data_IF_772138031516
#
_entry.id   IF_772138031516
#
_cell.length_a   1.000
_cell.length_b   1.000
_cell.length_c   1.000
_cell.angle_alpha   90.00
_cell.angle_beta   90.00
_cell.angle_gamma   90.00
#
_symmetry.space_group_name_H-M   'P 1'
#
loop_
_entity.id
_entity.type
_entity.pdbx_description
1 polymer ?
#
# COMPACT_ATOMS: atom_id res chain seq x y z
N UNK A 1 -19.40 13.11 15.63
CA UNK A 1 -20.21 11.42 15.65
C UNK A 1 -21.87 11.25 15.53
N UNK A 2 -22.33 10.43 14.89
CA UNK A 2 -23.45 10.03 14.76
C UNK A 2 -23.74 8.73 15.90
N UNK A 3 -24.59 8.90 16.87
CA UNK A 3 -24.95 8.20 17.75
C UNK A 3 -25.18 6.51 17.07
N UNK A 4 -24.56 5.47 17.81
CA UNK A 4 -24.36 3.94 17.47
C UNK A 4 -25.39 3.50 17.64
N UNK A 5 -26.13 2.57 16.77
CA UNK A 5 -27.19 2.44 16.98
C UNK A 5 -27.42 0.47 16.38
N UNK A 6 -28.04 -0.16 16.83
CA UNK A 6 -28.23 -1.77 16.28
C UNK A 6 -28.03 -1.61 14.84
N UNK A 7 -28.33 -0.79 14.01
CA UNK A 7 -28.07 -0.66 12.51
C UNK A 7 -26.33 -0.86 12.16
N UNK A 8 -26.03 -0.24 13.35
CA UNK A 8 -24.37 0.55 12.75
C UNK A 8 -24.08 -0.98 12.37
N UNK A 9 -22.84 -0.76 11.22
CA UNK A 9 -22.15 -1.69 10.37
C UNK A 9 -20.48 -1.68 10.58
N UNK A 10 -20.15 -2.72 11.05
CA UNK A 10 -18.76 -3.52 11.55
C UNK A 10 -17.85 -3.69 10.76
N UNK A 11 -16.70 -2.96 10.54
CA UNK A 11 -15.47 -2.54 9.97
C UNK A 11 -14.69 -3.10 10.73
N UNK A 12 -13.39 -4.01 10.19
CA UNK A 12 -12.36 -4.30 11.39
C UNK A 12 -11.17 -3.92 10.64
N UNK A 13 -10.23 -3.47 11.60
CA UNK A 13 -8.67 -3.74 11.09
C UNK A 13 -7.87 -4.52 12.08
N UNK A 14 -7.27 -5.76 12.12
CA UNK A 14 -6.59 -6.69 11.94
C UNK A 14 -5.21 -6.68 12.48
N UNK A 15 -4.49 -7.07 12.92
CA UNK A 15 -2.90 -6.61 13.01
C UNK A 15 -2.10 -7.01 14.51
N UNK A 16 -0.79 -7.67 14.55
CA UNK A 16 -0.10 -7.44 15.45
C UNK A 16 1.10 -7.37 15.72
N UNK A 17 1.41 -6.02 16.19
CA UNK A 17 1.00 -5.22 17.36
C UNK A 17 -0.18 -4.38 16.17
N UNK A 18 -1.32 -3.96 17.44
CA UNK A 18 -2.64 -3.44 16.83
C UNK A 18 -2.56 -2.21 17.12
N UNK A 19 -1.95 -1.43 18.07
CA UNK A 19 -2.02 -0.33 18.48
C UNK A 19 -1.27 0.98 17.50
N UNK A 20 -0.44 0.71 16.83
CA UNK A 20 -0.03 1.17 15.91
C UNK A 20 -0.60 1.62 14.92
N UNK A 21 -1.25 1.74 14.12
CA UNK A 21 -2.68 1.78 13.32
C UNK A 21 -3.20 3.21 13.32
N UNK A 22 -3.29 3.66 12.51
CA UNK A 22 -3.47 5.11 12.19
C UNK A 22 -4.88 5.01 11.65
N UNK A 23 -5.41 3.88 10.69
CA UNK A 23 -6.89 4.48 10.04
C UNK A 23 -8.05 4.49 10.83
N UNK A 24 -8.23 3.56 12.18
CA UNK A 24 -9.73 3.39 12.53
C UNK A 24 -10.36 4.91 12.87
N UNK A 25 -9.85 6.24 13.32
CA UNK A 25 -10.11 7.07 13.62
C UNK A 25 -11.07 7.75 12.08
N UNK A 26 -9.39 8.05 11.40
CA UNK A 26 -9.74 8.97 10.38
C UNK A 26 -11.05 8.07 9.08
N UNK A 27 -11.12 6.51 9.09
CA UNK A 27 -12.06 5.98 8.34
C UNK A 27 -13.48 5.99 9.14
N UNK A 28 -13.41 5.78 10.07
CA UNK A 28 -15.11 5.91 10.99
C UNK A 28 -15.55 7.42 10.56
N UNK A 29 -14.35 8.41 10.77
CA UNK A 29 -15.26 10.02 10.71
C UNK A 29 -15.82 9.91 8.86
N UNK A 30 -14.50 9.41 8.05
CA UNK A 30 -15.02 9.37 6.86
C UNK A 30 -16.20 8.55 6.29
N UNK A 31 -16.56 7.42 6.52
CA UNK A 31 -17.64 6.46 6.71
C UNK A 31 -18.86 7.46 7.05
N UNK A 32 -19.07 8.04 8.65
CA UNK A 32 -20.19 8.79 9.31
C UNK A 32 -20.51 9.87 8.05
N UNK A 33 -19.48 10.62 7.75
CA UNK A 33 -19.43 11.93 7.04
C UNK A 33 -20.70 11.77 5.48
N UNK A 34 -19.94 10.38 5.21
CA UNK A 34 -21.05 10.41 3.78
C UNK A 34 -22.28 9.37 3.69
N UNK A 35 -22.89 9.43 5.35
CA UNK A 35 -24.10 8.76 5.26
C UNK A 35 -23.60 7.68 5.50
N UNK A 36 -22.77 6.34 5.64
CA UNK A 36 -22.48 4.97 5.91
C UNK A 36 -22.28 4.94 7.38
N UNK A 37 -23.40 4.31 8.23
CA UNK A 37 -23.48 4.11 9.11
C UNK A 37 -22.42 2.59 9.95
N UNK A 38 -20.97 3.19 10.06
CA UNK A 38 -20.45 2.59 10.30
C UNK A 38 -19.07 2.53 11.50
N UNK A 39 -18.60 1.85 11.75
CA UNK A 39 -17.33 2.10 12.69
C UNK A 39 -15.91 0.60 12.39
N UNK A 40 -14.98 1.38 12.64
CA UNK A 40 -13.56 0.71 11.85
C UNK A 40 -12.80 0.52 13.30
N UNK A 41 -12.85 -0.85 13.72
CA UNK A 41 -12.87 -1.23 14.88
C UNK A 41 -11.37 -1.88 15.05
N UNK A 42 -10.32 -1.60 15.73
CA UNK A 42 -9.04 -2.26 15.80
C UNK A 42 -8.95 -3.66 16.48
N UNK A 43 -8.76 -4.51 16.39
CA UNK A 43 -8.46 -6.16 16.97
C UNK A 43 -7.31 -6.32 16.89
N UNK A 44 -6.85 -7.05 17.93
CA UNK A 44 -5.46 -7.46 18.35
C UNK A 44 -5.46 -8.93 17.91
N UNK A 45 -5.07 -9.82 16.88
CA UNK A 45 -5.02 -10.71 16.81
C UNK A 45 -3.82 -11.82 16.81
N UNK A 46 -3.60 -12.42 17.56
CA UNK A 46 -1.95 -12.89 17.41
C UNK A 46 -1.76 -13.84 16.51
N UNK A 47 -0.60 -13.98 15.68
CA UNK A 47 -0.51 -14.33 14.71
C UNK A 47 -0.65 -16.20 14.24
N UNK A 48 -0.56 -16.70 15.39
CA UNK A 48 -1.12 -18.43 15.80
C UNK A 48 -2.50 -18.20 15.97
N UNK A 49 -3.07 -17.13 15.95
CA UNK A 49 -4.90 -17.37 16.09
C UNK A 49 -5.49 -16.71 15.23
N UNK A 50 -4.93 -16.15 13.88
CA UNK A 50 -5.77 -16.25 12.80
C UNK A 50 -6.60 -16.39 12.14
N UNK A 51 -6.04 -18.00 11.66
CA UNK A 51 -6.67 -19.27 11.15
C UNK A 51 -8.07 -19.47 11.99
N UNK A 52 -8.37 -19.66 13.32
CA UNK A 52 -8.80 -20.04 14.10
C UNK A 52 -10.14 -18.57 14.48
N UNK A 53 -9.53 -17.50 14.54
CA UNK A 53 -10.48 -16.04 14.73
C UNK A 53 -10.79 -15.54 13.74
N UNK A 54 -10.40 -15.26 12.16
CA UNK A 54 -11.04 -14.59 11.19
C UNK A 54 -12.46 -14.83 10.75
N UNK A 55 -12.03 -16.91 10.60
CA UNK A 55 -13.76 -17.23 10.27
C UNK A 55 -14.49 -16.91 11.05
N UNK A 56 -14.54 -16.90 12.39
CA UNK A 56 -15.41 -16.26 13.61
C UNK A 56 -16.11 -14.50 13.17
N UNK A 57 -14.98 -13.65 12.81
CA UNK A 57 -15.67 -12.84 12.67
C UNK A 57 -15.70 -12.39 11.21
N UNK A 58 -15.80 -13.15 10.20
CA UNK A 58 -16.10 -13.26 9.06
C UNK A 58 -17.66 -13.85 8.83
N UNK A 59 -17.77 -14.52 9.67
CA UNK A 59 -19.37 -15.54 9.92
C UNK A 59 -20.30 -14.26 11.27
N UNK A 60 -19.81 -13.34 11.15
CA UNK A 60 -20.93 -11.87 11.67
C UNK A 60 -21.83 -11.43 10.43
N UNK A 61 -22.85 -11.40 10.81
CA UNK A 61 -23.94 -10.49 9.55
C UNK A 61 -23.57 -9.26 9.28
N UNK A 62 -23.61 -8.44 10.83
CA UNK A 62 -23.28 -6.92 10.79
C UNK A 62 -21.48 -6.92 10.35
N UNK A 63 -20.81 -7.45 9.58
CA UNK A 63 -19.65 -7.22 9.51
C UNK A 63 -19.45 -6.98 8.24
N UNK A 64 -19.12 -6.04 7.91
CA UNK A 64 -18.83 -5.56 5.99
C UNK A 64 -17.53 -5.74 5.53
N UNK A 65 -16.63 -5.55 6.27
CA UNK A 65 -15.19 -5.68 5.47
C UNK A 65 -14.19 -5.52 7.11
N UNK A 66 -12.90 -6.36 6.37
CA UNK A 66 -11.67 -6.52 7.03
C UNK A 66 -10.64 -6.16 6.58
N UNK A 67 -9.63 -4.92 7.21
CA UNK A 67 -8.47 -4.56 7.20
C UNK A 67 -7.66 -5.63 7.38
N UNK A 68 -6.60 -5.65 6.84
CA UNK A 68 -5.41 -6.19 7.78
C UNK A 68 -4.25 -5.88 7.29
N UNK A 69 -3.47 -5.99 8.37
CA UNK A 69 -1.78 -5.27 8.60
C UNK A 69 -0.81 -6.55 9.15
N UNK A 70 0.39 -6.01 9.46
CA UNK A 70 1.50 -7.02 9.71
C UNK A 70 1.34 -7.53 11.13
N UNK A 71 0.98 -9.09 11.27
CA UNK A 71 1.84 -10.02 10.26
C UNK A 71 0.79 -11.04 9.42
N UNK A 72 -0.70 -10.47 9.20
CA UNK A 72 -1.15 -10.98 8.44
C UNK A 72 -1.76 -10.71 7.16
N UNK A 73 -1.37 -10.20 6.52
CA UNK A 73 -1.73 -9.90 5.11
C UNK A 73 -1.72 -11.37 4.24
N UNK A 74 -0.23 -12.23 4.31
CA UNK A 74 -0.67 -13.05 3.42
C UNK A 74 -1.36 -14.58 4.00
N UNK A 75 -1.88 -14.54 4.75
CA UNK A 75 -2.44 -15.37 5.34
C UNK A 75 -3.72 -15.12 5.49
N UNK A 76 -4.60 -14.05 5.57
CA UNK A 76 -5.62 -13.62 5.55
C UNK A 76 -6.23 -14.15 3.88
N UNK A 77 -5.19 -13.61 2.80
CA UNK A 77 -5.77 -13.84 1.42
C UNK A 77 -6.39 -15.46 1.79
N UNK A 78 -5.70 -16.68 2.03
CA UNK A 78 -6.48 -17.75 2.14
C UNK A 78 -8.04 -18.17 2.45
N UNK A 79 -8.24 -16.99 3.03
CA UNK A 79 -9.87 -16.84 3.50
C UNK A 79 -10.84 -16.52 2.96
N UNK A 80 -9.96 -15.80 1.44
CA UNK A 80 -11.04 -15.53 0.18
C UNK A 80 -11.27 -16.13 -0.50
N UNK A 81 -12.31 -15.99 -1.16
CA UNK A 81 -12.96 -16.82 -2.45
C UNK A 81 -12.61 -16.03 -3.39
N UNK A 82 -12.29 -15.17 -3.49
CA UNK A 82 -11.74 -14.46 -4.69
C UNK A 82 -10.57 -13.03 -4.49
N UNK A 83 -9.95 -12.99 -5.61
CA UNK A 83 -8.73 -12.16 -5.00
C UNK A 83 -8.31 -11.12 -6.31
N UNK A 84 -8.50 -9.99 -6.36
CA UNK A 84 -7.93 -9.27 -7.22
C UNK A 84 -6.98 -9.77 -8.25
N UNK A 85 -6.78 -8.91 -9.38
CA UNK A 85 -5.11 -9.38 -9.81
C UNK A 85 -3.80 -9.30 -9.19
N UNK A 86 -3.94 -7.79 -8.43
CA UNK A 86 -2.77 -7.62 -7.95
C UNK A 86 -2.51 -8.40 -6.30
N UNK A 87 -3.52 -8.57 -5.76
CA UNK A 87 -3.71 -9.91 -4.61
C UNK A 87 -3.55 -11.37 -5.13
N UNK A 88 -3.62 -11.58 -6.00
CA UNK A 88 -3.17 -12.90 -6.55
C UNK A 88 -1.83 -12.96 -6.86
N UNK A 89 -1.80 -11.68 -7.53
CA UNK A 89 -0.07 -12.15 -7.71
C UNK A 89 1.40 -12.30 -6.51
N UNK A 90 0.59 -11.19 -5.67
CA UNK A 90 1.19 -11.02 -4.31
C UNK A 90 1.28 -12.25 -3.25
N UNK A 91 -0.04 -12.68 -3.30
CA UNK A 91 -0.49 -13.69 -2.20
C UNK A 91 -0.83 -13.19 -1.01
N UNK A 92 -1.66 -11.86 -1.01
CA UNK A 92 -1.24 -10.93 0.11
C UNK A 92 -2.03 -10.26 -0.18
N UNK A 93 -3.07 -9.68 0.73
CA UNK A 93 -4.15 -8.83 1.16
C UNK A 93 -3.62 -8.03 2.26
N UNK A 94 -4.52 -6.97 1.76
CA UNK A 94 -4.69 -5.47 3.23
C UNK A 94 -6.14 -4.83 3.34
N UNK A 95 -6.69 -5.20 2.92
CA UNK A 95 -8.39 -5.58 2.99
C UNK A 95 -9.32 -6.42 2.25
N UNK A 96 -10.25 -6.99 3.16
CA UNK A 96 -11.42 -8.10 1.90
C UNK A 96 -12.76 -7.37 2.54
N UNK A 97 -13.81 -7.42 1.57
CA UNK A 97 -14.92 -7.30 1.74
C UNK A 97 -16.27 -8.41 1.89
N UNK A 98 -16.82 -8.33 2.77
CA UNK A 98 -18.23 -9.42 1.85
C UNK A 98 -18.69 -9.03 0.72
N UNK A 99 -18.71 -9.49 -0.29
CA UNK A 99 -19.82 -9.99 -1.32
C UNK A 99 -21.16 -10.07 -1.45
N UNK A 100 -22.15 -9.63 -1.94
CA UNK A 100 -23.46 -9.67 -2.07
C UNK A 100 -24.15 -11.06 -1.55
N UNK A 101 -23.28 -12.36 -2.31
CA UNK A 101 -23.85 -13.99 -1.86
C UNK A 101 -22.86 -13.94 -0.70
N UNK A 102 -22.72 -13.44 0.07
CA UNK A 102 -21.71 -13.84 1.18
C UNK A 102 -20.51 -14.25 1.42
N UNK A 103 -19.71 -14.26 0.34
CA UNK A 103 -18.53 -14.68 -0.01
C UNK A 103 -17.38 -13.69 0.34
N UNK A 104 -16.50 -13.70 0.50
CA UNK A 104 -15.11 -12.90 0.82
C UNK A 104 -14.57 -12.31 0.09
N UNK A 105 -14.12 -11.13 -0.97
CA UNK A 105 -13.33 -10.35 -1.74
C UNK A 105 -12.49 -10.28 -0.91
N UNK A 106 -10.46 -10.34 -1.44
CA UNK A 106 -9.86 -9.85 -0.99
C UNK A 106 -8.70 -8.86 -2.23
N UNK A 107 -7.98 -7.63 -1.31
CA UNK A 107 -7.58 -7.27 -2.90
C UNK A 107 -5.99 -6.35 -1.45
N UNK A 108 -5.18 -5.60 -2.33
CA UNK A 108 -4.15 -5.11 -1.76
C UNK A 108 -3.82 -3.62 -2.19
N UNK A 109 -4.10 -2.46 -1.34
CA UNK A 109 -3.88 -1.21 -1.51
C UNK A 109 -2.77 -0.04 -1.35
N UNK A 110 -1.84 -1.31 -1.05
CA UNK A 110 -0.22 -0.82 -0.52
C UNK A 110 0.11 -0.13 -1.52
N UNK A 111 0.40 -0.19 -3.00
CA UNK A 111 0.96 -0.16 -3.90
C UNK A 111 0.12 0.72 -4.81
N UNK A 112 -1.17 0.51 -4.84
CA UNK A 112 -1.85 1.56 -5.33
C UNK A 112 -2.40 2.69 -4.74
N UNK A 113 -1.98 2.94 -3.59
CA UNK A 113 -2.08 3.81 -2.70
C UNK A 113 -0.79 4.88 -2.76
N UNK A 114 0.37 4.37 -2.77
CA UNK A 114 1.80 4.46 -3.65
C UNK A 114 1.34 5.60 -5.19
N UNK A 115 0.85 4.59 -5.75
CA UNK A 115 0.47 5.23 -7.38
C UNK A 115 -0.58 6.14 -7.19
N UNK A 116 -1.36 6.27 -6.20
CA UNK A 116 -2.62 7.46 -6.04
C UNK A 116 -2.20 8.62 -5.21
N UNK A 117 -0.94 8.67 -4.84
CA UNK A 117 -0.37 9.75 -4.37
C UNK A 117 0.58 10.12 -5.32
N UNK A 118 1.71 9.37 -5.79
CA UNK A 118 2.23 10.07 -7.03
C UNK A 118 0.98 11.13 -8.35
N UNK A 119 -0.04 10.09 -8.61
CA UNK A 119 -1.35 10.75 -9.54
C UNK A 119 -2.06 11.63 -8.88
N UNK A 120 -1.97 12.11 -7.92
CA UNK A 120 -2.71 13.28 -7.29
C UNK A 120 -1.86 14.58 -7.30
N UNK A 121 -0.24 14.00 -7.52
CA UNK A 121 0.63 14.83 -7.42
C UNK A 121 1.04 15.57 -9.13
N UNK A 122 0.07 15.07 -9.78
CA UNK A 122 0.43 14.68 -11.15
C UNK A 122 1.41 14.27 -12.14
N UNK A 123 1.88 13.13 -11.40
CA UNK A 123 3.03 12.01 -11.84
C UNK A 123 2.24 11.16 -11.90
N UNK A 124 1.96 10.90 -13.46
CA UNK A 124 1.67 9.21 -13.50
C UNK A 124 3.34 8.54 -14.59
N UNK A 125 2.41 6.72 -13.97
CA UNK A 125 4.37 6.17 -14.46
C UNK A 125 3.97 5.45 -15.91
N UNK A 126 2.53 5.48 -16.99
CA UNK A 126 1.91 5.11 -17.94
C UNK A 126 2.78 5.23 -18.70
N UNK A 127 4.06 4.37 -19.14
CA UNK A 127 5.24 4.94 -20.28
C UNK A 127 6.64 4.97 -19.73
N UNK A 128 6.08 5.29 -18.87
CA UNK A 128 7.34 5.77 -17.68
C UNK A 128 8.60 4.56 -16.82
N UNK A 129 9.72 4.74 -17.03
CA UNK A 129 10.78 4.09 -16.38
C UNK A 129 10.49 3.69 -15.11
N UNK A 130 10.19 2.99 -14.14
CA UNK A 130 10.50 2.87 -12.84
C UNK A 130 11.68 2.25 -11.69
N UNK A 131 12.27 3.13 -10.99
CA UNK A 131 13.05 2.38 -10.04
C UNK A 131 12.76 1.71 -9.21
N UNK A 132 12.87 0.82 -8.12
CA UNK A 132 12.00 0.31 -6.83
C UNK A 132 13.16 -0.14 -6.15
N UNK A 133 13.78 0.82 -4.89
CA UNK A 133 15.09 0.27 -3.86
C UNK A 133 13.63 -0.38 -2.86
N UNK A 134 14.17 -1.90 -2.46
CA UNK A 134 13.06 -2.55 -1.64
C UNK A 134 12.54 -3.79 -2.37
N UNK A 135 12.24 -4.89 -2.15
CA UNK A 135 11.73 -6.07 -2.36
C UNK A 135 10.70 -6.76 -0.74
N UNK A 136 10.50 -5.95 -0.10
CA UNK A 136 9.84 -6.58 0.57
C UNK A 136 8.09 -5.79 0.54
N UNK A 137 7.21 -6.09 1.46
CA UNK A 137 5.99 -6.11 1.40
C UNK A 137 5.51 -4.83 0.52
N UNK A 138 5.98 -3.65 1.14
CA UNK A 138 5.19 -2.85 0.30
C UNK A 138 6.05 -2.54 -1.12
N UNK A 139 7.66 -2.91 -1.34
CA UNK A 139 8.45 -2.66 -2.69
C UNK A 139 7.60 -3.94 -3.06
N UNK A 140 6.86 -4.97 -3.23
CA UNK A 140 6.45 -6.09 -3.83
C UNK A 140 4.69 -5.58 -4.59
N UNK A 141 4.49 -4.94 -3.48
CA UNK A 141 2.64 -4.60 -3.88
C UNK A 141 3.48 -3.46 -4.75
N UNK A 142 4.12 -2.18 -4.65
CA UNK A 142 4.73 -1.22 -5.48
C UNK A 142 4.91 -1.56 -6.44
N UNK A 143 5.90 -2.51 -6.88
CA UNK A 143 6.01 -3.26 -8.21
C UNK A 143 5.01 -3.64 -9.15
N UNK A 144 4.01 -4.24 -8.61
CA UNK A 144 2.88 -4.73 -9.04
C UNK A 144 1.95 -3.60 -9.69
N UNK A 145 1.60 -2.97 -8.96
CA UNK A 145 0.88 -1.92 -9.22
C UNK A 145 1.54 -0.47 -10.34
N UNK A 146 2.81 -0.15 -10.18
CA UNK A 146 3.23 0.46 -11.24
C UNK A 146 3.61 -0.26 -12.62
N UNK A 147 3.72 -1.98 -12.36
CA UNK A 147 3.71 -2.70 -13.70
C UNK A 147 2.06 -2.76 -14.22
N UNK A 148 0.88 -2.84 -13.50
CA UNK A 148 -0.07 -2.88 -13.63
C UNK A 148 -0.51 -1.59 -14.48
N UNK A 149 -0.16 -0.42 -13.87
CA UNK A 149 -0.69 0.98 -14.35
C UNK A 149 0.01 0.86 -15.41
N UNK A 150 0.92 0.16 -16.34
CA UNK A 150 1.55 0.80 -17.36
C UNK A 150 3.25 1.23 -17.32
N UNK A 151 3.98 1.08 -16.41
CA UNK A 151 5.40 1.20 -16.04
C UNK A 151 6.11 0.54 -17.70
N UNK A 152 6.62 1.41 -18.42
CA UNK A 152 7.35 0.89 -19.45
C UNK A 152 8.23 -0.37 -19.12
N UNK A 153 9.28 -0.12 -17.97
CA UNK A 153 10.26 -0.84 -17.56
C UNK A 153 10.20 -0.51 -16.04
N UNK A 154 10.31 -1.81 -15.25
CA UNK A 154 10.75 -1.42 -13.66
C UNK A 154 11.90 -2.46 -13.13
N UNK A 155 13.42 -1.34 -12.51
CA UNK A 155 14.01 -1.71 -11.69
C UNK A 155 13.54 -2.63 -10.72
N UNK A 156 13.75 -3.40 -10.16
CA UNK A 156 14.13 -3.60 -8.58
C UNK A 156 15.76 -4.07 -7.72
N UNK A 157 15.77 -3.01 -6.70
CA UNK A 157 16.95 -3.54 -5.64
C UNK A 157 16.87 -4.18 -4.54
N UNK A 158 17.41 -4.76 -4.37
CA UNK A 158 16.97 -5.39 -2.70
C UNK A 158 18.70 -5.54 -1.95
N UNK A 159 19.21 -4.96 -0.73
CA UNK A 159 20.20 -5.68 -0.50
C UNK A 159 20.73 -7.34 -0.16
N UNK A 160 18.97 -7.73 0.37
CA UNK A 160 19.10 -9.31 -0.10
C UNK A 160 18.80 -9.65 -0.96
N UNK A 161 19.68 -10.32 -1.84
CA UNK A 161 19.39 -10.62 -3.10
C UNK A 161 18.50 -11.99 -3.41
N UNK A 162 18.44 -13.21 -2.10
CA UNK A 162 17.22 -13.65 -2.11
C UNK A 162 15.94 -13.30 -2.26
N UNK A 163 15.41 -12.17 -2.13
CA UNK A 163 14.22 -11.32 -2.00
C UNK A 163 14.05 -10.94 -3.03
N UNK A 164 15.09 -10.59 -3.48
CA UNK A 164 15.25 -9.52 -4.84
C UNK A 164 14.82 -11.08 -6.20
N UNK A 165 15.74 -11.78 -5.78
CA UNK A 165 15.29 -12.88 -7.15
C UNK A 165 14.28 -13.21 -7.23
N UNK A 166 13.60 -13.40 -6.03
CA UNK A 166 12.49 -14.12 -6.06
C UNK A 166 11.06 -13.04 -6.19
N UNK A 167 10.91 -11.83 -5.94
CA UNK A 167 10.22 -10.58 -6.19
C UNK A 167 10.22 -10.26 -8.04
N UNK A 168 12.04 -10.59 -8.34
CA UNK A 168 11.91 -10.61 -10.53
C UNK A 168 11.29 -11.81 -11.11
N UNK A 169 11.57 -12.96 -10.32
CA UNK A 169 11.26 -14.86 -10.86
C UNK A 169 9.36 -14.42 -10.93
N UNK A 170 8.90 -13.84 -9.50
CA UNK A 170 7.67 -13.14 -9.54
C UNK A 170 6.88 -12.45 -10.83
N UNK A 171 7.55 -11.44 -10.81
CA UNK A 171 7.32 -10.46 -12.02
C UNK A 171 7.43 -10.62 -13.32
N UNK A 172 8.27 -11.39 -13.50
CA UNK A 172 8.63 -11.84 -14.80
C UNK A 172 7.57 -12.59 -15.56
N UNK A 173 7.23 -13.92 -14.42
CA UNK A 173 5.91 -14.51 -15.03
C UNK A 173 4.91 -13.77 -15.34
N UNK A 174 4.33 -12.79 -14.67
CA UNK A 174 3.36 -11.89 -14.92
C UNK A 174 3.31 -10.37 -15.82
N UNK A 175 4.52 -10.23 -15.61
CA UNK A 175 4.84 -8.73 -16.87
C UNK A 175 6.65 -9.28 -17.77
N UNK A 176 6.61 -10.41 -18.54
CA UNK A 176 7.42 -10.72 -19.04
C UNK A 176 8.35 -9.67 -19.86
N UNK A 177 9.61 -9.51 -19.89
CA UNK A 177 10.14 -8.46 -20.65
C UNK A 177 10.14 -6.93 -20.24
N UNK A 178 9.56 -6.79 -18.74
CA UNK A 178 9.27 -5.41 -18.59
C UNK A 178 10.11 -5.29 -17.13
N UNK A 179 10.66 -6.35 -16.28
CA UNK A 179 11.58 -6.59 -15.25
C UNK A 179 13.11 -6.81 -14.98
N UNK A 180 13.53 -6.06 -14.72
CA UNK A 180 15.26 -6.08 -14.62
C UNK A 180 15.70 -5.85 -12.69
N UNK A 181 16.68 -7.19 -12.66
CA UNK A 181 17.30 -6.87 -11.52
C UNK A 181 18.49 -5.76 -11.81
N UNK A 182 18.57 -4.97 -11.01
CA UNK A 182 19.93 -4.15 -10.95
C UNK A 182 20.79 -3.85 -9.59
N UNK A 183 21.95 -2.65 -10.02
CA UNK A 183 22.65 -1.90 -9.01
C UNK A 183 21.61 -0.79 -8.85
N UNK A 184 22.35 -0.05 -7.76
CA UNK A 184 21.57 1.23 -7.03
C UNK A 184 21.58 2.36 -7.78
N UNK A 185 21.73 2.42 -9.40
CA UNK A 185 22.03 3.34 -10.30
C UNK A 185 20.54 3.65 -10.78
N UNK A 186 20.37 4.66 -10.71
CA UNK A 186 18.67 5.35 -10.65
C UNK A 186 18.63 6.07 -12.74
N UNK A 187 19.98 5.88 -13.10
CA UNK A 187 20.16 6.97 -14.44
C UNK A 187 19.15 6.43 -15.18
N UNK A 188 18.32 7.89 -15.61
CA UNK A 188 17.19 7.00 -17.48
C UNK A 188 16.20 6.66 -15.91
N UNK A 189 15.99 6.73 -14.97
CA UNK A 189 14.94 6.14 -14.43
C UNK A 189 13.89 7.72 -14.23
N UNK A 190 11.93 7.69 -14.44
CA UNK A 190 11.76 8.65 -14.50
C UNK A 190 10.78 8.67 -12.86
N UNK A 191 10.55 7.65 -12.52
CA UNK A 191 10.42 7.51 -10.97
C UNK A 191 11.30 6.33 -10.29
N UNK A 192 11.36 7.06 -8.92
CA UNK A 192 12.56 6.02 -8.37
C UNK A 192 12.04 6.40 -7.31
N UNK A 193 11.25 5.37 -6.46
CA UNK A 193 10.91 4.81 -5.06
C UNK A 193 11.79 4.11 -4.06
N UNK A 194 12.02 4.78 -2.92
CA UNK A 194 12.21 4.04 -1.86
C UNK A 194 11.13 3.49 -1.50
N UNK A 195 10.84 1.89 -1.01
CA UNK A 195 10.11 0.87 -0.75
C UNK A 195 10.85 -0.09 0.88
N UNK A 196 11.87 0.34 1.22
CA UNK A 196 12.58 -0.18 2.29
C UNK A 196 12.78 0.79 3.40
N UNK A 197 13.27 0.36 4.49
CA UNK A 197 13.74 1.15 5.56
C UNK A 197 14.43 1.86 5.45
N UNK A 198 15.88 1.62 4.74
CA UNK A 198 16.62 2.46 4.61
C UNK A 198 16.61 4.06 4.62
N UNK A 199 16.85 5.45 5.14
CA UNK A 199 17.42 6.44 5.56
C UNK A 199 16.03 6.69 6.59
N UNK A 200 15.26 5.71 7.28
CA UNK A 200 14.56 5.47 8.38
C UNK A 200 15.30 6.52 9.94
N UNK A 201 16.80 5.66 10.39
CA UNK A 201 17.62 5.95 10.98
C UNK A 201 18.79 6.94 10.04
N UNK A 202 19.13 8.56 11.26
CA UNK A 202 19.95 9.49 10.11
C UNK A 202 21.16 8.91 10.14
N UNK A 203 21.57 7.79 10.77
CA UNK A 203 22.99 7.17 10.08
C UNK A 203 22.70 6.15 9.36
N UNK A 204 21.78 6.01 8.60
CA UNK A 204 21.40 4.32 7.85
C UNK A 204 22.23 5.26 6.21
N UNK A 205 22.38 4.02 5.78
CA UNK A 205 22.95 4.65 4.27
C UNK A 205 21.78 5.10 3.31
N UNK A 206 21.78 5.56 2.11
CA UNK A 206 20.80 6.17 1.32
C UNK A 206 20.20 4.77 0.12
N UNK A 207 19.18 4.55 0.55
CA UNK A 207 18.54 3.30 -0.55
C UNK A 207 19.04 3.89 -1.56
N UNK A 208 19.31 4.86 -2.25
CA UNK A 208 19.35 5.05 -3.71
C UNK A 208 20.44 6.07 -3.47
N UNK A 209 21.27 5.95 -4.41
CA UNK A 209 22.57 6.82 -4.71
C UNK A 209 22.07 8.58 -6.16
N UNK A 210 21.96 9.58 -5.11
CA UNK A 210 21.17 10.38 -5.45
C UNK A 210 21.88 10.98 -7.12
N UNK A 211 23.46 10.45 -7.25
CA UNK A 211 24.14 11.08 -7.94
C UNK A 211 23.66 10.44 -9.65
N UNK A 212 22.43 9.28 -9.13
CA UNK A 212 22.08 8.97 -10.42
C UNK A 212 20.77 9.47 -11.65
N UNK A 213 20.16 10.92 -10.19
CA UNK A 213 19.31 11.84 -10.34
C UNK A 213 19.52 12.52 -11.01
N UNK A 214 18.06 13.14 -11.91
CA UNK A 214 18.20 14.75 -12.86
C UNK A 214 16.76 15.13 -12.15
N UNK A 215 17.07 16.53 -12.58
CA UNK A 215 15.43 17.30 -12.47
C UNK A 215 14.87 16.81 -13.40
N UNK A 216 13.61 17.01 -12.76
CA UNK A 216 12.59 16.44 -13.00
C UNK A 216 12.03 14.71 -12.66
N UNK A 217 13.39 14.07 -12.24
CA UNK A 217 12.74 12.19 -11.74
C UNK A 217 11.99 12.66 -10.62
N UNK A 218 10.87 12.09 -10.43
CA UNK A 218 10.17 11.64 -9.06
C UNK A 218 10.76 10.92 -8.34
N UNK A 219 11.00 11.21 -6.93
CA UNK A 219 11.31 10.71 -6.06
C UNK A 219 10.30 10.25 -4.72
N UNK A 220 10.07 9.26 -4.82
CA UNK A 220 9.55 8.87 -3.49
C UNK A 220 9.81 7.91 -2.85
N UNK A 221 9.66 8.28 -1.14
CA UNK A 221 9.44 6.78 -0.04
C UNK A 221 8.43 6.82 0.65
N UNK A 222 8.65 5.46 1.04
CA UNK A 222 7.80 5.15 1.96
C UNK A 222 7.71 5.16 3.14
N UNK A 223 8.45 6.02 3.89
CA UNK A 223 8.65 6.20 5.10
C UNK A 223 7.82 7.72 5.39
N UNK A 224 7.01 7.41 6.34
CA UNK A 224 6.18 8.20 6.83
C UNK A 224 6.51 9.40 7.86
N UNK A 225 7.44 9.12 8.86
CA UNK A 225 8.21 9.67 9.48
C UNK A 225 9.87 9.05 10.43
N UNK A 226 10.48 9.91 10.14
CA UNK A 226 10.59 11.11 9.66
C UNK A 226 10.50 11.69 8.38
N UNK A 227 9.57 13.02 8.12
CA UNK A 227 9.56 13.78 6.87
C UNK A 227 10.25 14.53 6.78
N UNK A 228 10.79 15.46 5.76
CA UNK A 228 11.56 14.61 4.93
C UNK A 228 12.68 13.73 4.90
N UNK A 229 12.37 12.70 4.35
CA UNK A 229 13.95 12.19 4.64
C UNK A 229 15.10 12.02 4.06
N UNK A 230 16.33 11.64 3.87
CA UNK A 230 17.45 12.09 3.70
C UNK A 230 17.62 11.80 2.12
N UNK A 231 17.09 10.93 1.46
CA UNK A 231 17.09 10.70 0.20
C UNK A 231 16.30 12.13 -0.21
N UNK A 232 14.96 12.50 0.06
CA UNK A 232 13.83 13.37 -0.05
C UNK A 232 14.72 14.48 -0.39
N UNK A 233 14.65 15.01 1.21
CA UNK A 233 15.94 16.27 0.86
C UNK A 233 17.66 15.63 -0.46
N UNK A 234 18.08 15.09 -0.94
CA UNK A 234 18.51 15.25 -1.22
C UNK A 234 18.16 15.21 -2.73
N UNK A 235 16.90 14.67 -3.25
CA UNK A 235 16.66 14.88 -4.88
C UNK A 235 15.69 15.80 -4.50
N UNK A 236 15.50 16.65 -3.70
CA UNK A 236 14.75 17.76 -3.67
C UNK A 236 15.91 19.21 -4.05
N UNK A 237 17.11 18.98 -3.49
CA UNK A 237 18.37 19.93 -4.08
C UNK A 237 18.61 20.04 -5.49
N UNK A 238 18.13 18.56 -5.81
CA UNK A 238 19.07 18.24 -7.94
C UNK A 238 17.48 18.64 -8.37
N UNK A 239 16.74 19.16 -8.10
CA UNK A 239 15.14 19.80 -8.62
C UNK A 239 14.37 18.77 -9.09
N UNK A 240 14.29 17.69 -8.20
CA UNK A 240 13.45 16.80 -8.24
C UNK A 240 12.13 16.83 -7.60
N UNK A 241 10.94 16.77 -8.07
CA UNK A 241 9.88 16.44 -7.54
C UNK A 241 9.69 15.20 -6.31
N UNK A 242 9.39 15.85 -4.78
CA UNK A 242 9.23 14.52 -3.78
C UNK A 242 8.27 14.36 -3.35
N UNK A 243 7.80 12.84 -3.11
CA UNK A 243 6.60 12.55 -2.53
C UNK A 243 7.47 11.78 -0.79
N UNK A 244 6.73 11.77 -0.30
CA UNK A 244 6.43 10.79 1.42
C UNK A 244 5.72 9.30 1.68
N UNK A 245 5.74 9.34 2.51
CA UNK A 245 4.73 8.09 2.55
C UNK A 245 3.57 8.79 3.29
N UNK A 246 3.30 9.58 3.79
CA UNK A 246 2.31 10.49 4.04
C UNK A 246 1.05 10.32 2.75
N UNK A 247 2.15 10.55 1.65
CA UNK A 247 1.11 10.62 -0.16
C UNK A 247 0.81 9.06 0.11
N UNK A 248 1.39 8.35 0.13
CA UNK A 248 0.89 7.15 -0.38
C UNK A 248 0.04 6.71 1.11
N UNK A 249 0.21 7.19 2.66
CA UNK A 249 -0.84 6.59 3.31
C UNK A 249 -2.41 6.94 2.64
N UNK A 250 -2.73 8.90 2.52
CA UNK A 250 -4.25 9.27 1.46
C UNK A 250 -4.38 8.76 0.30
N UNK A 251 -3.51 8.32 -0.49
CA UNK A 251 -4.08 7.66 -1.50
C UNK A 251 -4.57 6.04 -1.37
N UNK A 252 -3.79 5.44 -0.15
CA UNK A 252 -3.97 4.45 -0.15
C UNK A 252 -5.66 4.62 0.70
N UNK A 253 -5.55 5.74 1.58
CA UNK A 253 -7.17 5.87 2.70
C UNK A 253 -8.14 5.85 1.72
N UNK A 254 -8.33 6.62 0.71
CA UNK A 254 -9.30 6.90 -0.27
C UNK A 254 -10.17 5.36 -0.67
N UNK A 255 -8.75 4.96 -1.82
CA UNK A 255 -8.93 3.43 -2.17
C UNK A 255 -9.59 2.51 -1.02
N UNK A 256 -9.44 2.58 -0.21
CA UNK A 256 -9.77 1.46 0.91
C UNK A 256 -11.05 1.35 1.43
N UNK A 257 -11.45 2.97 1.36
CA UNK A 257 -12.78 3.70 1.87
C UNK A 257 -13.74 3.08 0.94
N UNK A 258 -13.28 3.67 -0.24
CA UNK A 258 -13.98 2.74 -1.69
C UNK A 258 -13.94 1.46 -1.17
N UNK A 259 -13.02 0.76 -1.37
CA UNK A 259 -13.61 -0.38 -1.34
C UNK A 259 -14.22 -1.14 -0.32
N UNK A 260 -14.02 -0.92 1.19
CA UNK A 260 -15.48 -1.16 1.87
C UNK A 260 -16.19 -0.82 2.21
N UNK A 261 -16.49 0.41 1.45
CA UNK A 261 -18.30 0.89 1.36
C UNK A 261 -18.63 0.92 0.05
N UNK A 262 -17.99 0.70 -1.06
CA UNK A 262 -18.68 -0.02 -2.21
C UNK A 262 -18.83 1.54 -2.76
N UNK A 263 -18.54 2.26 -2.35
CA UNK A 263 -19.33 4.33 -2.55
C UNK A 263 -17.96 4.50 -3.56
N UNK A 264 -18.09 5.67 -4.29
CA UNK A 264 -17.00 5.96 -5.25
C UNK A 264 -16.28 7.58 -4.31
N UNK A 265 -15.44 8.14 -4.76
CA UNK A 265 -14.89 9.47 -3.74
C UNK A 265 -16.17 10.22 -3.83
N UNK A 266 -16.20 10.96 -3.20
CA UNK A 266 -17.29 12.51 -3.19
C UNK A 266 -15.68 13.08 -3.43
N UNK A 267 -16.09 14.23 -4.03
CA UNK A 267 -15.27 15.66 -4.11
C UNK A 267 -14.65 16.49 -3.39
N UNK A 268 -14.58 16.15 -1.85
CA UNK A 268 -14.09 16.90 -1.05
C UNK A 268 -13.19 16.16 -0.08
N UNK A 269 -11.62 17.08 -0.65
CA UNK A 269 -10.47 16.26 0.29
C UNK A 269 -10.61 16.71 1.68
N UNK A 270 -10.74 15.67 2.54
CA UNK A 270 -10.40 16.08 3.38
C UNK A 270 -9.05 15.19 4.16
N UNK A 271 -7.92 16.27 4.45
CA UNK A 271 -6.64 15.57 4.14
C UNK A 271 -6.37 14.63 5.50
N UNK A 272 -5.52 13.98 5.68
CA UNK A 272 -4.86 13.37 7.33
C UNK A 272 -4.71 14.38 7.86
N UNK A 273 -5.06 15.12 8.92
CA UNK A 273 -4.67 15.61 9.92
C UNK A 273 -4.35 15.19 11.29
#
# INVERSE_FOLDING_TARGET
MTALTGKTRINLLIGSPIAQVLAPGWLTERMQNVGYDGLLVPIQILPERLDAALPELMAMPNVDSILVTLPHKFRASRHCAALSPRATILGAINAMRRMPDGRWHGDNFDGAGMLAGLRNAGHDVEGKAVYVAGAGGAGSSIAVSMLEAGASRLMLHDLDTAKENALLDLLERHYPGRVSGGSGDVTGFNVVINASYAGFNPADPLPIDPAGLVAGTVVADVITDPVPTKLLREAAKLGCPTRDGTHMLEGQMQLLFEFMTGRPPESHEVGLT
#
